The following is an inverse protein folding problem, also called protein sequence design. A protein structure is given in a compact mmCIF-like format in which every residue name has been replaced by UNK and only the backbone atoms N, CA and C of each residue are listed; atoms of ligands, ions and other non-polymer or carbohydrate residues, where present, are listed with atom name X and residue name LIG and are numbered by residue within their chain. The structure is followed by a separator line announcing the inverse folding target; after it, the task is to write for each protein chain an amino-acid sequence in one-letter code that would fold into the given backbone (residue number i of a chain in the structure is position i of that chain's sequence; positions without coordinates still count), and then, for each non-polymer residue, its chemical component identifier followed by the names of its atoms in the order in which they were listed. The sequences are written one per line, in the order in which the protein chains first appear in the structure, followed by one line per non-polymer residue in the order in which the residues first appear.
data_IF_703800735432
#
_entry.id   IF_703800735432
#
_cell.length_a   1.000
_cell.length_b   1.000
_cell.length_c   1.000
_cell.angle_alpha   90.00
_cell.angle_beta   90.00
_cell.angle_gamma   90.00
#
_symmetry.space_group_name_H-M   'P 1'
#
loop_
_entity.id
_entity.type
_entity.pdbx_description
1 polymer ?
#
# COMPACT_ATOMS: atom_id res chain seq x y z
N UNK A 1 6.27 -18.77 -15.11
CA UNK A 1 6.21 -17.57 -14.63
C UNK A 1 6.22 -17.99 -12.87
N UNK A 2 7.14 -16.86 -12.54
CA UNK A 2 7.13 -17.10 -10.57
C UNK A 2 6.39 -15.79 -10.53
N UNK A 3 4.85 -16.17 -9.98
CA UNK A 3 4.23 -15.13 -9.55
C UNK A 3 3.94 -15.05 -8.19
N UNK A 4 4.14 -13.72 -7.61
CA UNK A 4 3.90 -13.45 -6.28
C UNK A 4 2.60 -12.10 -5.98
N UNK A 5 1.60 -13.02 -5.25
CA UNK A 5 0.33 -12.28 -4.77
C UNK A 5 0.84 -11.50 -3.12
N UNK A 6 0.50 -9.93 -3.12
CA UNK A 6 0.96 -8.96 -1.71
C UNK A 6 -0.47 -8.51 -1.67
N UNK A 7 -1.46 -8.80 -0.64
CA UNK A 7 -2.04 -7.97 -0.44
C UNK A 7 -1.74 -6.88 0.78
N UNK A 8 -1.72 -5.24 0.77
CA UNK A 8 -0.85 -4.37 1.36
C UNK A 8 -2.02 -4.44 2.77
N UNK A 9 -3.14 -4.30 2.32
CA UNK A 9 -4.31 -3.73 3.89
C UNK A 9 -4.40 -5.28 4.76
N UNK A 10 -4.29 -6.63 4.35
CA UNK A 10 -3.79 -7.39 5.32
C UNK A 10 -3.05 -8.04 5.58
N UNK A 11 -1.72 -7.85 4.60
CA UNK A 11 -0.86 -8.42 5.19
C UNK A 11 -0.08 -9.71 4.60
N UNK A 12 -1.62 -10.04 3.31
CA UNK A 12 -1.35 -11.16 2.93
C UNK A 12 0.06 -11.52 2.31
N UNK A 13 0.63 -12.50 2.18
CA UNK A 13 1.45 -12.75 0.97
C UNK A 13 1.52 -14.02 0.88
N UNK A 14 1.41 -14.62 -0.95
CA UNK A 14 1.07 -15.67 -1.42
C UNK A 14 2.22 -15.72 -2.85
N UNK A 15 2.89 -17.25 -2.59
CA UNK A 15 3.98 -17.62 -3.82
C UNK A 15 3.23 -18.41 -4.20
N UNK A 16 2.52 -18.01 -5.66
CA UNK A 16 1.77 -18.81 -6.29
C UNK A 16 2.10 -20.26 -7.41
N UNK A 17 3.49 -20.07 -7.24
CA UNK A 17 4.56 -20.90 -8.20
C UNK A 17 4.76 -22.39 -6.96
N UNK A 18 4.55 -21.84 -5.43
CA UNK A 18 5.55 -22.70 -4.53
C UNK A 18 4.28 -23.48 -2.96
N UNK A 19 2.63 -23.04 -3.36
CA UNK A 19 2.13 -22.93 -3.01
C UNK A 19 2.07 -22.62 -1.19
N UNK A 20 3.13 -21.25 -0.89
CA UNK A 20 3.50 -20.84 -0.05
C UNK A 20 2.68 -19.44 0.39
N UNK A 21 2.02 -19.57 1.55
CA UNK A 21 1.06 -18.60 2.23
C UNK A 21 1.89 -17.99 3.54
N UNK A 22 1.91 -16.66 3.51
CA UNK A 22 2.66 -16.45 4.97
C UNK A 22 1.58 -14.72 5.12
N UNK A 23 1.73 -14.42 6.62
CA UNK A 23 1.08 -13.76 7.48
C UNK A 23 2.63 -12.19 7.82
N UNK A 24 1.92 -11.23 7.28
CA UNK A 24 2.82 -10.35 7.21
C UNK A 24 2.04 -9.12 8.21
N UNK A 25 2.56 -8.07 9.21
CA UNK A 25 2.04 -6.70 9.31
C UNK A 25 1.33 -5.98 8.31
N UNK A 26 0.43 -5.76 8.19
CA UNK A 26 -0.15 -5.19 7.42
C UNK A 26 0.26 -3.20 7.41
N UNK A 27 0.18 -2.98 6.37
CA UNK A 27 0.42 -1.12 5.74
C UNK A 27 -0.28 -0.66 7.07
N UNK A 28 0.04 0.55 7.71
CA UNK A 28 -0.71 1.62 7.94
C UNK A 28 -1.48 2.15 7.05
N UNK A 29 -2.30 2.96 7.46
CA UNK A 29 -3.59 3.63 6.64
C UNK A 29 -2.38 5.21 5.78
N UNK A 30 -1.87 5.69 6.88
CA UNK A 30 -1.30 6.94 6.35
C UNK A 30 0.19 6.48 5.31
N UNK A 31 0.53 5.46 5.40
CA UNK A 31 1.32 4.37 4.29
C UNK A 31 0.79 4.06 2.81
N UNK A 32 -0.35 3.47 3.26
CA UNK A 32 -1.30 2.99 2.19
C UNK A 32 -1.92 4.51 1.30
N UNK A 33 -2.23 5.58 2.08
CA UNK A 33 -2.45 6.98 1.75
C UNK A 33 -1.18 7.20 0.37
N UNK A 34 -0.24 7.58 0.91
CA UNK A 34 1.06 7.88 0.64
C UNK A 34 1.13 7.47 -0.65
N UNK A 35 0.76 5.52 -0.76
CA UNK A 35 1.21 4.51 -2.12
C UNK A 35 0.33 4.86 -3.06
N UNK A 36 -0.98 5.28 -2.38
CA UNK A 36 -2.22 5.32 -3.24
C UNK A 36 -1.71 6.64 -3.78
N UNK A 37 -1.25 7.74 -3.51
CA UNK A 37 -1.10 8.82 -4.15
C UNK A 37 0.00 8.74 -4.76
N UNK A 38 0.88 8.02 -4.80
CA UNK A 38 2.12 7.83 -5.96
C UNK A 38 3.35 8.55 -5.07
N UNK A 39 2.98 8.43 -4.00
CA UNK A 39 4.65 8.75 -3.12
C UNK A 39 4.51 10.17 -2.04
N UNK A 40 5.16 10.35 -1.76
CA UNK A 40 5.24 11.28 -0.65
C UNK A 40 5.06 12.71 -0.94
N UNK A 41 5.44 13.32 -1.98
CA UNK A 41 5.56 14.60 -2.32
C UNK A 41 3.80 14.43 -3.10
N UNK A 42 3.38 13.89 -3.80
CA UNK A 42 1.83 13.82 -4.47
C UNK A 42 0.94 13.68 -3.27
N UNK A 43 1.26 12.92 -2.54
CA UNK A 43 0.21 12.76 -0.79
C UNK A 43 0.28 14.07 -0.20
N UNK A 44 1.36 14.82 -0.02
CA UNK A 44 1.55 16.26 0.39
C UNK A 44 1.10 17.03 -0.06
N UNK A 45 1.13 17.47 -1.56
CA UNK A 45 0.70 18.02 -2.29
C UNK A 45 -0.91 18.33 -2.19
N UNK A 46 -1.40 17.12 -2.31
CA UNK A 46 -3.07 16.41 -2.11
C UNK A 46 -3.97 17.23 -0.86
N UNK A 47 -2.77 16.76 0.34
CA UNK A 47 -3.29 16.97 1.92
C UNK A 47 -3.37 18.48 1.78
N UNK A 48 -2.21 19.40 1.30
CA UNK A 48 -2.24 21.32 1.54
C UNK A 48 -3.25 21.66 0.12
N UNK A 49 -3.96 20.82 -0.84
CA UNK A 49 -5.14 21.26 -1.36
C UNK A 49 -6.21 21.58 -1.21
N UNK A 50 -6.46 20.32 0.28
CA UNK A 50 -8.01 20.24 0.97
C UNK A 50 -7.14 21.29 2.04
N UNK A 51 -6.09 21.89 2.26
CA UNK A 51 -6.36 22.52 3.21
C UNK A 51 -6.75 23.89 3.18
N UNK A 52 -5.88 24.53 2.46
CA UNK A 52 -6.47 25.36 1.38
C UNK A 52 -7.75 26.06 0.55
N UNK A 53 -8.42 24.56 0.37
CA UNK A 53 -10.31 24.50 0.15
C UNK A 53 -10.98 25.03 1.25
N UNK A 54 -10.45 24.83 2.74
CA UNK A 54 -11.64 25.13 3.70
C UNK A 54 -10.88 26.40 4.13
#
# INVERSE_FOLDING_TARGET
MNALGVEFQTGDFRNLSRDLKRQFKPLDIQLMAIIEAGGWHANLEKRLAKLAAN
#
